data_IF_113183645520
#
_entry.id   IF_113183645520
#
_cell.length_a   1.000
_cell.length_b   1.000
_cell.length_c   1.000
_cell.angle_alpha   90.00
_cell.angle_beta   90.00
_cell.angle_gamma   90.00
#
_symmetry.space_group_name_H-M   'P 1'
#
loop_
_entity.id
_entity.type
_entity.pdbx_description
1 polymer ?
#
# COMPACT_ATOMS: atom_id res chain seq x y z
N UNK A 1 -0.62 5.71 11.40
CA UNK A 1 -0.92 4.78 11.32
C UNK A 1 -2.40 4.59 11.72
N UNK A 2 -3.66 4.32 11.49
CA UNK A 2 -4.64 4.34 12.23
C UNK A 2 -5.32 3.05 11.97
N UNK A 3 -5.34 1.96 12.81
CA UNK A 3 -6.30 0.77 12.35
C UNK A 3 -7.41 1.11 11.82
N UNK A 4 -8.31 0.62 10.92
CA UNK A 4 -9.37 0.69 10.18
C UNK A 4 -10.91 0.47 11.23
N UNK A 5 -11.72 0.91 11.81
CA UNK A 5 -12.59 0.49 12.75
C UNK A 5 -13.90 -0.37 11.98
N UNK A 6 -13.95 -0.02 11.09
CA UNK A 6 -15.28 -0.54 10.22
C UNK A 6 -14.57 -1.12 9.29
N UNK A 7 -15.51 -2.56 8.38
CA UNK A 7 -15.01 -3.14 7.38
C UNK A 7 -15.02 -2.15 6.11
N UNK A 8 -14.41 -2.30 5.28
CA UNK A 8 -15.07 -0.98 4.25
C UNK A 8 -15.84 -2.16 3.02
N UNK A 9 -16.64 -1.42 2.69
CA UNK A 9 -17.82 -0.94 1.74
C UNK A 9 -17.65 -1.65 0.57
N UNK A 10 -16.63 -1.97 -0.13
CA UNK A 10 -16.41 -3.01 -1.39
C UNK A 10 -14.49 -3.23 -0.61
N UNK A 11 -14.33 -4.81 -0.97
CA UNK A 11 -12.88 -4.96 -0.91
C UNK A 11 -12.33 -5.18 0.43
N UNK A 12 -11.14 -5.08 0.67
CA UNK A 12 -10.91 -5.91 1.99
C UNK A 12 -9.17 -4.87 2.17
N UNK A 13 -9.27 -4.54 3.45
CA UNK A 13 -7.56 -3.82 4.43
C UNK A 13 -6.79 -5.18 4.59
N UNK A 14 -6.03 -4.87 4.17
CA UNK A 14 -4.90 -6.12 4.07
C UNK A 14 -3.59 -5.44 5.12
N UNK A 15 -3.24 -6.06 6.00
CA UNK A 15 -2.30 -5.46 7.02
C UNK A 15 -0.94 -6.72 6.88
N UNK A 16 -0.06 -6.44 7.61
CA UNK A 16 1.27 -7.53 7.50
C UNK A 16 2.25 -7.04 6.43
N UNK A 17 1.91 -6.59 5.35
CA UNK A 17 2.35 -6.26 4.02
C UNK A 17 3.81 -5.75 4.41
N UNK A 18 4.77 -5.99 3.98
CA UNK A 18 6.53 -5.41 3.60
C UNK A 18 6.71 -5.52 2.83
N UNK A 19 7.94 -4.37 2.18
CA UNK A 19 8.46 -4.14 1.14
C UNK A 19 9.96 -4.72 1.33
N UNK A 20 10.35 -5.52 -0.22
CA UNK A 20 11.94 -5.38 -0.01
C UNK A 20 12.60 -4.29 -1.22
N UNK A 21 14.10 -3.82 -0.34
CA UNK A 21 14.87 -3.26 -1.50
C UNK A 21 14.21 -1.91 -1.45
N UNK A 22 12.95 -1.48 -0.61
CA UNK A 22 12.37 0.10 -0.24
C UNK A 22 12.10 0.23 0.98
N UNK A 23 11.84 1.75 1.28
CA UNK A 23 10.99 1.69 2.33
C UNK A 23 9.65 2.23 2.09
N UNK A 24 8.53 2.35 2.60
CA UNK A 24 7.61 3.85 3.05
C UNK A 24 8.08 4.69 3.77
N UNK A 25 8.11 5.66 3.05
CA UNK A 25 8.14 6.87 4.10
C UNK A 25 6.66 7.39 4.40
N UNK A 26 6.16 7.29 5.74
CA UNK A 26 5.17 7.68 6.62
C UNK A 26 4.93 9.39 6.50
N UNK A 27 6.01 10.29 6.45
CA UNK A 27 5.65 11.17 6.20
C UNK A 27 5.42 12.10 4.61
N UNK A 28 5.70 11.52 3.13
CA UNK A 28 5.35 11.80 2.20
C UNK A 28 4.43 10.57 1.63
N UNK A 29 3.98 9.50 2.54
CA UNK A 29 3.49 8.16 1.66
C UNK A 29 3.40 7.52 0.49
N UNK A 30 4.58 7.69 0.79
CA UNK A 30 5.60 7.13 -0.95
C UNK A 30 6.78 6.05 -0.88
N UNK A 31 6.66 5.47 -1.42
CA UNK A 31 7.97 4.57 -2.00
C UNK A 31 9.06 5.36 -1.55
N UNK A 32 10.00 4.99 -1.13
CA UNK A 32 11.38 5.87 -1.04
C UNK A 32 12.33 5.21 -0.83
N UNK A 33 13.48 5.40 -1.43
CA UNK A 33 15.41 4.04 -1.63
C UNK A 33 14.87 3.67 -0.03
N UNK A 34 15.65 2.03 -0.04
CA UNK A 34 15.45 1.59 1.40
C UNK A 34 17.03 2.44 2.29
N UNK A 35 16.58 2.25 3.28
CA UNK A 35 17.66 2.98 4.25
C UNK A 35 19.38 1.90 4.15
N UNK A 36 20.42 2.50 4.43
CA UNK A 36 21.85 1.10 4.52
C UNK A 36 21.31 0.06 5.44
N UNK A 37 21.30 -1.23 5.04
CA UNK A 37 21.24 -2.10 6.02
C UNK A 37 20.12 -2.77 6.36
N UNK A 38 19.17 -1.83 5.85
CA UNK A 38 17.58 -2.55 6.07
C UNK A 38 17.24 -2.75 5.36
N UNK A 39 16.85 -4.26 4.91
CA UNK A 39 16.20 -5.18 3.85
C UNK A 39 14.63 -4.83 3.73
N UNK A 40 14.13 -5.05 4.76
CA UNK A 40 12.98 -4.67 4.72
C UNK A 40 11.97 -3.67 5.41
N UNK A 41 11.14 -3.19 4.68
CA UNK A 41 10.23 -2.28 5.95
C UNK A 41 8.46 -2.69 6.07
N UNK A 42 8.26 -2.04 7.11
CA UNK A 42 6.50 -1.91 7.09
C UNK A 42 5.81 -1.54 6.23
N UNK A 43 4.77 -1.90 5.75
CA UNK A 43 3.58 -1.31 4.70
C UNK A 43 2.76 -0.87 5.93
N UNK A 44 1.75 0.11 5.68
CA UNK A 44 0.51 1.20 6.39
C UNK A 44 -0.42 -0.23 5.91
N UNK A 45 -1.52 -0.01 6.44
CA UNK A 45 -2.68 -1.32 6.52
C UNK A 45 -3.22 -0.55 4.88
N UNK A 46 -3.10 -1.67 3.17
CA UNK A 46 -3.77 -1.13 2.44
C UNK A 46 -5.15 -1.50 1.93
N UNK A 47 -5.81 -0.42 1.37
CA UNK A 47 -7.34 -1.31 1.03
C UNK A 47 -7.31 -1.37 -0.20
N UNK A 48 -7.47 -3.05 -0.44
CA UNK A 48 -7.74 -3.45 -2.01
C UNK A 48 -8.99 -3.29 -2.58
N UNK A 49 -9.30 -2.35 -3.82
CA UNK A 49 -10.53 -2.57 -3.47
C UNK A 49 -10.74 -3.14 -5.49
N UNK A 50 -11.65 -4.04 -5.12
CA UNK A 50 -11.91 -4.94 -7.05
C UNK A 50 -12.60 -4.08 -7.94
N UNK A 51 -12.17 -3.76 -8.99
CA UNK A 51 -12.90 -3.31 -10.08
C UNK A 51 -12.61 -4.27 -11.45
N UNK A 52 -14.01 -3.52 -12.26
CA UNK A 52 -14.23 -4.36 -13.54
C UNK A 52 -12.75 -3.89 -14.00
N UNK A 53 -12.74 -5.08 -15.66
CA UNK A 53 -11.23 -4.55 -16.15
C UNK A 53 -11.75 -3.59 -16.79
N UNK A 54 -13.05 -3.32 -17.55
CA UNK A 54 -13.57 -1.66 -18.75
C UNK A 54 -13.77 -0.81 -17.87
N UNK A 55 -13.69 -0.80 -16.58
CA UNK A 55 -13.51 0.70 -15.56
C UNK A 55 -12.27 0.83 -15.04
N UNK A 56 -11.32 0.64 -15.38
CA UNK A 56 -10.14 0.36 -15.09
C UNK A 56 -9.45 1.70 -16.48
N UNK A 57 -9.02 2.81 -15.49
CA UNK A 57 -8.22 3.77 -16.79
C UNK A 57 -7.00 3.19 -16.78
N UNK A 58 -7.09 3.35 -18.42
CA UNK A 58 -5.82 3.08 -18.99
C UNK A 58 -4.75 3.74 -18.60
N UNK A 59 -3.90 3.78 -17.87
CA UNK A 59 -3.00 4.40 -17.38
C UNK A 59 -2.25 4.89 -19.14
N UNK A 60 -2.27 6.26 -19.13
CA UNK A 60 -1.28 6.82 -20.55
C UNK A 60 0.11 5.71 -20.58
N UNK A 61 0.43 5.28 -21.71
CA UNK A 61 1.58 4.59 -22.22
C UNK A 61 2.96 5.55 -21.68
#
# INVERSE_FOLDING_TARGET
>A
DKEPSKAPDDGAYIKGLFVEGARYDRKTRKLAESQPKILFDTMPVIWICPAKRDELQQSPS
#
